data_IF_052367367163
#
_entry.id   IF_052367367163
#
_cell.length_a   1.000
_cell.length_b   1.000
_cell.length_c   1.000
_cell.angle_alpha   90.00
_cell.angle_beta   90.00
_cell.angle_gamma   90.00
#
_symmetry.space_group_name_H-M   'P 1'
#
loop_
_entity.id
_entity.type
_entity.pdbx_description
1 polymer ?
#
# COMPACT_ATOMS: atom_id res chain seq x y z
N UNK A 1 34.61 4.55 1.72
CA UNK A 1 35.26 4.72 3.15
C UNK A 1 35.07 4.02 3.96
N UNK A 2 36.28 2.87 4.36
CA UNK A 2 35.82 1.97 4.91
C UNK A 2 35.76 2.49 6.43
N UNK A 3 35.33 2.10 7.32
CA UNK A 3 34.28 1.99 8.28
C UNK A 3 35.33 0.99 9.21
N UNK A 4 36.72 1.87 9.82
CA UNK A 4 37.47 1.02 10.53
C UNK A 4 36.84 0.93 12.26
N UNK A 5 35.93 -0.36 12.51
CA UNK A 5 35.55 -0.64 13.91
C UNK A 5 36.98 -0.98 14.97
N UNK A 6 37.21 -0.02 15.93
CA UNK A 6 37.30 -0.15 17.07
C UNK A 6 36.59 -0.56 18.64
N UNK A 7 37.21 -2.38 18.65
CA UNK A 7 36.53 -2.82 19.65
C UNK A 7 37.48 -2.21 20.97
N UNK A 8 36.91 -2.20 22.09
CA UNK A 8 37.85 -2.04 23.71
C UNK A 8 37.05 -3.07 24.11
N UNK A 9 38.16 -4.24 25.09
CA UNK A 9 37.92 -4.86 25.58
C UNK A 9 37.62 -4.41 27.17
N UNK A 10 37.01 -5.00 27.89
CA UNK A 10 36.91 -4.74 29.41
C UNK A 10 36.51 -6.18 30.25
N UNK A 11 37.00 -6.09 31.65
CA UNK A 11 36.64 -7.16 32.20
C UNK A 11 35.44 -6.96 33.42
N UNK A 12 34.40 -7.58 33.44
CA UNK A 12 33.35 -7.28 34.09
C UNK A 12 32.93 -8.94 35.14
N UNK A 13 33.67 -8.72 36.40
CA UNK A 13 34.03 -9.93 36.78
C UNK A 13 34.53 -11.06 36.52
N UNK A 14 34.32 -12.43 35.87
CA UNK A 14 35.32 -13.02 35.78
C UNK A 14 35.12 -13.42 34.12
N UNK A 15 34.36 -12.72 33.58
CA UNK A 15 33.95 -12.42 32.23
C UNK A 15 34.52 -11.70 31.47
N UNK A 16 34.96 -11.86 30.22
CA UNK A 16 35.91 -10.78 29.39
C UNK A 16 34.54 -10.47 28.03
N UNK A 17 34.18 -8.86 28.10
CA UNK A 17 33.21 -8.59 27.12
C UNK A 17 34.01 -7.49 26.59
N UNK A 18 32.98 -7.28 25.01
CA UNK A 18 33.82 -6.82 23.92
C UNK A 18 32.30 -5.61 23.98
N UNK A 19 32.50 -4.21 24.09
CA UNK A 19 31.75 -3.52 23.59
C UNK A 19 32.25 -2.54 22.55
N UNK A 20 31.37 -2.64 21.28
CA UNK A 20 31.83 -1.60 20.00
C UNK A 20 31.66 -0.22 20.05
N UNK A 21 32.31 0.43 20.36
CA UNK A 21 32.66 2.41 20.47
C UNK A 21 32.32 2.58 19.23
N UNK A 22 30.80 3.08 18.56
CA UNK A 22 30.51 3.84 18.02
C UNK A 22 30.57 5.55 18.31
N UNK A 23 31.65 6.08 17.22
CA UNK A 23 32.10 7.45 17.53
C UNK A 23 31.34 7.80 16.62
N UNK A 24 30.10 8.31 16.39
CA UNK A 24 29.41 9.11 15.10
C UNK A 24 30.10 10.34 14.90
N UNK A 25 31.28 10.38 14.41
CA UNK A 25 31.39 11.88 13.67
C UNK A 25 30.17 12.73 12.80
N UNK A 26 29.64 12.95 13.53
CA UNK A 26 29.07 13.79 12.18
C UNK A 26 29.63 14.92 11.38
N UNK A 27 30.16 14.53 10.55
CA UNK A 27 30.93 15.13 9.24
C UNK A 27 30.21 16.46 8.72
N UNK A 28 30.24 17.39 8.54
CA UNK A 28 29.28 18.35 8.07
C UNK A 28 29.88 17.95 6.66
N UNK A 29 29.33 17.41 5.55
CA UNK A 29 29.15 16.73 4.15
C UNK A 29 28.34 18.21 3.27
N UNK A 30 29.60 19.43 2.59
CA UNK A 30 29.43 19.99 1.62
C UNK A 30 28.94 19.05 0.64
N UNK A 31 28.19 19.35 -0.29
CA UNK A 31 27.51 18.51 -1.22
C UNK A 31 27.43 19.54 -2.60
N UNK A 32 28.12 20.14 -3.07
CA UNK A 32 28.02 20.84 -4.53
C UNK A 32 27.06 20.14 -5.33
N UNK A 33 26.34 20.72 -5.92
CA UNK A 33 25.57 20.24 -7.20
C UNK A 33 24.98 19.20 -7.36
N UNK A 34 24.12 19.45 -7.84
CA UNK A 34 23.01 18.98 -9.00
C UNK A 34 21.65 19.44 -9.30
N UNK A 35 21.52 20.36 -10.32
CA UNK A 35 20.31 20.16 -11.52
C UNK A 35 19.28 20.33 -10.42
N UNK A 36 18.04 21.86 -11.08
CA UNK A 36 17.28 21.47 -11.20
C UNK A 36 16.49 20.57 -12.06
N UNK A 37 15.77 19.53 -11.80
CA UNK A 37 14.77 18.49 -12.63
C UNK A 37 13.16 19.04 -13.01
N UNK A 38 13.32 19.81 -13.94
CA UNK A 38 11.68 19.95 -14.63
C UNK A 38 11.51 18.27 -15.33
N UNK A 39 10.70 18.28 -15.42
CA UNK A 39 10.37 16.71 -15.56
C UNK A 39 9.54 17.62 -17.07
N UNK A 40 10.75 16.71 -18.06
CA UNK A 40 10.36 16.83 -19.69
C UNK A 40 9.65 15.53 -19.51
N UNK A 41 8.95 14.95 -20.14
CA UNK A 41 8.81 13.42 -20.66
C UNK A 41 9.23 12.92 -21.71
N UNK A 42 9.89 11.54 -21.82
CA UNK A 42 9.32 10.56 -22.17
C UNK A 42 8.52 9.49 -22.42
N UNK A 43 7.42 9.47 -23.30
CA UNK A 43 6.75 8.58 -23.78
C UNK A 43 7.56 7.11 -24.36
N UNK A 44 7.54 5.91 -23.64
CA UNK A 44 7.63 4.44 -24.45
C UNK A 44 6.40 4.15 -24.17
N UNK A 45 5.77 3.47 -25.25
CA UNK A 45 4.49 2.59 -25.16
C UNK A 45 5.26 0.88 -25.71
N UNK A 46 4.64 0.57 -24.57
CA UNK A 46 4.67 -1.24 -24.79
C UNK A 46 3.23 -1.77 -25.11
N UNK A 47 2.98 -2.49 -26.24
CA UNK A 47 1.54 -2.47 -26.63
C UNK A 47 0.90 -3.69 -25.64
N UNK A 48 -0.48 -3.40 -25.19
CA UNK A 48 -1.10 -4.46 -24.07
C UNK A 48 -1.67 -5.45 -25.76
N UNK A 49 -1.64 -6.23 -25.78
CA UNK A 49 -2.98 -7.57 -27.02
C UNK A 49 -4.07 -7.44 -26.24
N UNK A 50 -5.13 -6.25 -26.87
CA UNK A 50 -6.71 -6.81 -26.51
C UNK A 50 -6.72 -7.75 -27.28
N UNK A 51 -7.59 -8.66 -26.91
CA UNK A 51 -8.43 -9.33 -27.60
C UNK A 51 -9.64 -9.16 -27.63
N UNK A 52 -10.41 -8.60 -28.89
CA UNK A 52 -11.94 -8.68 -29.06
C UNK A 52 -12.50 -9.80 -28.77
N UNK A 53 -13.56 -9.63 -28.17
CA UNK A 53 -14.88 -10.76 -27.98
C UNK A 53 -15.08 -11.92 -29.47
N UNK A 54 -15.69 -12.71 -29.44
CA UNK A 54 -17.67 -12.85 -29.72
C UNK A 54 -18.07 -13.30 -28.65
N UNK A 55 -19.01 -12.57 -28.35
CA UNK A 55 -20.38 -12.69 -28.45
C UNK A 55 -20.94 -13.88 -26.76
N UNK A 56 -21.47 -13.53 -26.03
CA UNK A 56 -22.76 -14.03 -24.78
C UNK A 56 -23.08 -15.63 -24.83
N UNK A 57 -23.30 -16.28 -23.62
CA UNK A 57 -23.62 -17.30 -23.35
C UNK A 57 -23.30 -18.51 -23.74
N UNK A 58 -22.62 -18.84 -22.40
CA UNK A 58 -22.15 -20.04 -21.90
C UNK A 58 -21.29 -20.70 -21.53
N UNK A 59 -19.70 -19.58 -21.30
CA UNK A 59 -18.86 -19.77 -20.17
C UNK A 59 -19.02 -19.98 -19.22
N UNK A 60 -20.58 -19.52 -18.66
CA UNK A 60 -20.69 -20.10 -16.96
C UNK A 60 -21.59 -20.86 -16.67
N UNK A 61 -22.01 -21.93 -17.05
CA UNK A 61 -21.97 -23.22 -17.41
C UNK A 61 -21.99 -24.49 -17.67
N UNK A 62 -20.17 -24.04 -18.32
CA UNK A 62 -19.24 -25.13 -18.39
C UNK A 62 -18.36 -25.23 -17.13
N UNK A 63 -18.47 -24.23 -16.13
CA UNK A 63 -17.45 -24.10 -14.73
C UNK A 63 -18.39 -24.49 -13.87
N UNK A 64 -19.40 -23.88 -13.59
CA UNK A 64 -20.07 -24.64 -12.76
C UNK A 64 -20.78 -26.38 -12.87
N UNK A 65 -20.77 -26.92 -14.17
CA UNK A 65 -20.56 -28.43 -14.21
C UNK A 65 -19.43 -28.85 -13.84
N UNK A 66 -18.08 -28.51 -13.99
CA UNK A 66 -17.14 -28.96 -13.64
C UNK A 66 -16.69 -28.77 -12.17
N UNK A 67 -16.98 -28.07 -11.33
CA UNK A 67 -17.17 -27.68 -10.48
C UNK A 67 -17.82 -28.78 -9.31
N UNK A 68 -18.82 -29.18 -9.54
CA UNK A 68 -19.86 -30.33 -9.29
C UNK A 68 -19.07 -31.69 -8.99
N UNK A 69 -18.43 -32.01 -10.46
CA UNK A 69 -17.60 -33.58 -9.84
C UNK A 69 -16.12 -33.65 -9.25
N UNK A 70 -15.50 -32.29 -9.06
CA UNK A 70 -14.04 -31.98 -8.50
C UNK A 70 -14.13 -31.98 -6.95
N UNK A 71 -15.14 -32.39 -6.49
CA UNK A 71 -14.99 -31.85 -4.77
C UNK A 71 -15.06 -33.20 -4.46
N UNK A 72 -13.74 -34.37 -5.24
CA UNK A 72 -13.16 -35.21 -4.27
C UNK A 72 -11.52 -35.15 -4.17
N UNK A 73 -10.66 -34.15 -5.09
CA UNK A 73 -9.56 -33.79 -5.08
C UNK A 73 -8.57 -32.82 -4.43
N UNK A 74 -9.21 -32.06 -4.02
CA UNK A 74 -8.09 -30.48 -3.41
C UNK A 74 -9.34 -29.31 -2.66
N UNK A 75 -9.14 -29.58 -1.60
CA UNK A 75 -9.76 -28.92 -0.77
C UNK A 75 -9.25 -27.30 -0.08
N UNK A 76 -8.49 -27.35 -0.09
CA UNK A 76 -7.49 -26.20 0.04
C UNK A 76 -7.64 -24.69 -0.77
N UNK A 77 -7.58 -23.97 0.01
CA UNK A 77 -7.98 -22.20 -0.47
C UNK A 77 -6.14 -21.79 -0.30
N UNK A 78 -5.97 -21.17 -1.66
CA UNK A 78 -4.56 -21.07 -1.62
C UNK A 78 -4.82 -19.54 -2.09
N UNK A 79 -3.85 -18.36 -1.97
CA UNK A 79 -3.74 -17.27 -3.13
C UNK A 79 -2.87 -16.56 -2.29
N UNK A 80 -2.00 -15.50 -3.54
CA UNK A 80 -1.48 -14.57 -3.35
C UNK A 80 -1.51 -13.03 -3.74
N UNK A 81 -0.86 -12.54 -3.05
CA UNK A 81 -1.07 -10.95 -3.56
C UNK A 81 0.11 -10.16 -4.16
N UNK A 82 -0.16 -10.09 -5.72
CA UNK A 82 1.56 -9.63 -6.00
C UNK A 82 1.41 -8.05 -6.15
N UNK A 83 0.33 -7.26 -6.01
CA UNK A 83 0.49 -5.74 -5.98
C UNK A 83 -0.34 -5.30 -5.13
N UNK A 84 -0.34 -4.29 -4.48
CA UNK A 84 -0.53 -3.32 -3.27
C UNK A 84 0.08 -2.31 -3.35
N UNK A 85 -1.05 -1.10 -4.33
CA UNK A 85 -0.23 0.37 -3.88
C UNK A 85 -1.33 1.24 -3.94
N UNK A 86 -1.27 1.89 -3.11
CA UNK A 86 -1.90 3.40 -3.35
C UNK A 86 -1.52 4.18 -4.55
N UNK A 87 -2.41 5.04 -5.28
CA UNK A 87 -2.03 5.60 -6.42
C UNK A 87 -2.52 7.51 -6.09
N UNK A 88 -2.04 7.87 -6.82
CA UNK A 88 -2.94 9.29 -7.27
C UNK A 88 -4.60 9.20 -6.69
N UNK A 89 -5.04 9.80 -6.38
CA UNK A 89 -6.73 9.91 -5.76
C UNK A 89 -7.04 9.01 -4.78
N UNK A 90 -5.98 8.67 -3.83
CA UNK A 90 -5.71 7.71 -2.77
C UNK A 90 -6.93 6.21 -3.21
N UNK A 91 -6.72 5.66 -4.81
CA UNK A 91 -7.11 4.50 -5.17
C UNK A 91 -6.38 3.87 -4.40
N UNK A 92 -6.22 2.30 -4.63
CA UNK A 92 -5.80 1.40 -4.58
C UNK A 92 -5.62 0.26 -5.43
N UNK A 93 -4.32 -0.08 -6.35
CA UNK A 93 -4.68 -0.98 -7.24
C UNK A 93 -3.86 -2.08 -6.57
N UNK A 94 -4.41 -3.11 -7.11
CA UNK A 94 -4.84 -4.73 -6.36
C UNK A 94 -4.35 -5.44 -6.96
N UNK A 95 -3.65 -6.89 -7.54
CA UNK A 95 -3.28 -7.59 -7.92
C UNK A 95 -3.09 -9.08 -7.43
N UNK A 96 -3.59 -10.04 -7.57
CA UNK A 96 -3.26 -11.34 -6.98
C UNK A 96 -4.28 -12.46 -7.52
N UNK A 97 -4.01 -13.45 -7.13
CA UNK A 97 -5.11 -14.48 -7.66
C UNK A 97 -5.44 -15.07 -6.26
N UNK A 98 -6.62 -16.29 -6.22
CA UNK A 98 -7.27 -17.33 -5.03
C UNK A 98 -7.46 -18.20 -5.98
N UNK A 99 -7.30 -19.53 -5.64
CA UNK A 99 -7.44 -21.28 -5.98
C UNK A 99 -8.14 -21.58 -5.18
N UNK A 100 -9.02 -22.70 -5.52
CA UNK A 100 -10.05 -22.91 -4.03
C UNK A 100 -11.16 -23.64 -4.94
N UNK A 101 -11.14 -25.01 -4.83
CA UNK A 101 -12.58 -25.93 -4.77
C UNK A 101 -13.36 -25.43 -4.15
N UNK A 102 -13.51 -24.68 -3.11
CA UNK A 102 -14.51 -24.36 -2.08
C UNK A 102 -15.45 -23.04 -2.97
N UNK A 103 -14.95 -22.57 -4.32
CA UNK A 103 -15.77 -21.40 -4.69
C UNK A 103 -16.58 -21.81 -5.62
N UNK A 104 -16.88 -23.29 -5.66
CA UNK A 104 -17.65 -24.20 -6.29
C UNK A 104 -19.25 -23.32 -5.83
N UNK A 105 -20.22 -23.00 -7.05
CA UNK A 105 -21.78 -22.00 -6.60
C UNK A 105 -21.89 -21.00 -6.22
N UNK A 106 -20.47 -20.39 -6.50
CA UNK A 106 -20.25 -18.95 -5.40
C UNK A 106 -19.93 -17.66 -6.96
N UNK A 107 -20.76 -17.70 -7.40
CA UNK A 107 -20.50 -16.72 -8.35
C UNK A 107 -20.51 -15.35 -8.75
N UNK A 108 -20.16 -14.59 -7.48
CA UNK A 108 -19.92 -13.42 -6.82
C UNK A 108 -18.18 -13.50 -6.45
N UNK A 109 -17.55 -12.38 -6.93
CA UNK A 109 -16.60 -12.36 -6.67
C UNK A 109 -16.08 -10.67 -6.17
N UNK A 110 -15.05 -10.44 -5.01
CA UNK A 110 -14.75 -9.57 -4.79
C UNK A 110 -13.35 -9.20 -3.95
N UNK A 111 -12.90 -8.08 -3.59
CA UNK A 111 -11.59 -7.74 -3.28
C UNK A 111 -12.17 -6.99 -2.16
N UNK A 112 -11.48 -6.90 -0.86
CA UNK A 112 -11.78 -6.24 0.58
C UNK A 112 -10.65 -5.72 0.72
N UNK A 113 -10.66 -4.87 1.30
CA UNK A 113 -9.72 -3.76 2.27
C UNK A 113 -10.13 -3.86 3.60
N UNK A 114 -9.69 -4.48 4.14
CA UNK A 114 -10.01 -4.50 5.65
C UNK A 114 -8.65 -4.47 6.68
N UNK A 115 -9.13 -3.29 7.40
CA UNK A 115 -8.53 -3.50 8.45
C UNK A 115 -8.09 -4.34 9.81
N UNK A 116 -7.50 -5.39 10.10
CA UNK A 116 -7.21 -6.02 10.97
C UNK A 116 -7.22 -5.38 12.55
N UNK A 117 -6.53 -4.30 12.49
CA UNK A 117 -6.15 -3.37 13.96
C UNK A 117 -7.51 -3.00 14.89
N UNK A 118 -8.43 -2.67 13.35
CA UNK A 118 -9.30 -1.84 13.78
C UNK A 118 -11.08 -2.85 13.49
N UNK A 119 -10.47 -4.06 12.98
CA UNK A 119 -11.59 -4.64 12.93
C UNK A 119 -12.77 -4.06 11.75
N UNK A 120 -12.40 -3.47 10.85
CA UNK A 120 -13.15 -2.42 9.61
C UNK A 120 -12.51 -2.67 8.58
N UNK A 121 -13.38 -2.80 7.78
CA UNK A 121 -13.68 -2.59 6.42
C UNK A 121 -13.48 -1.16 5.78
N UNK A 122 -12.20 -0.97 5.44
CA UNK A 122 -12.09 0.48 4.98
C UNK A 122 -13.30 0.51 3.40
N UNK A 123 -13.34 -0.59 2.34
CA UNK A 123 -14.11 -0.93 1.47
C UNK A 123 -14.06 -1.89 0.54
N UNK A 124 -14.99 -2.41 -0.66
CA UNK A 124 -15.07 -3.39 -1.19
C UNK A 124 -14.77 -3.09 -2.87
N UNK A 125 -14.82 -4.10 -3.64
CA UNK A 125 -14.83 -3.87 -4.96
C UNK A 125 -15.19 -5.37 -5.74
N UNK A 126 -16.15 -5.29 -6.78
CA UNK A 126 -16.53 -6.34 -7.14
C UNK A 126 -15.19 -6.61 -8.52
N UNK A 127 -14.71 -8.38 -8.59
CA UNK A 127 -14.10 -8.36 -9.56
C UNK A 127 -15.13 -9.40 -10.81
N UNK A 128 -14.97 -8.20 -12.27
CA UNK A 128 -15.82 -8.68 -12.59
C UNK A 128 -15.31 -9.59 -14.19
N UNK A 129 -13.63 -9.58 -14.02
CA UNK A 129 -13.22 -10.27 -15.34
C UNK A 129 -11.89 -11.01 -14.51
N UNK A 130 -12.08 -12.32 -14.63
CA UNK A 130 -10.69 -13.10 -14.64
C UNK A 130 -9.46 -12.48 -15.12
N UNK A 131 -8.13 -12.64 -14.18
CA UNK A 131 -6.83 -12.81 -14.95
C UNK A 131 -6.20 -14.43 -15.07
N UNK A 132 -6.15 -14.58 -16.19
CA UNK A 132 -5.21 -15.63 -16.12
C UNK A 132 -4.11 -16.31 -15.62
N UNK A 133 -4.35 -17.56 -14.81
CA UNK A 133 -2.57 -18.20 -14.18
C UNK A 133 -2.38 -19.05 -15.04
N UNK A 134 -2.08 -19.47 -15.69
CA UNK A 134 -1.09 -20.85 -15.91
C UNK A 134 -0.17 -21.73 -15.34
N UNK A 135 0.48 -20.31 -14.82
CA UNK A 135 1.69 -21.10 -13.43
C UNK A 135 0.52 -21.56 -11.99
N UNK A 136 -0.37 -20.46 -11.74
CA UNK A 136 -1.12 -20.99 -10.63
C UNK A 136 -1.83 -22.44 -11.16
N UNK A 137 -2.29 -22.81 -12.38
CA UNK A 137 -3.03 -24.11 -12.73
C UNK A 137 -1.76 -25.14 -12.69
N UNK A 138 -0.86 -24.71 -12.94
CA UNK A 138 0.54 -25.89 -12.74
C UNK A 138 0.66 -25.84 -11.98
N UNK A 139 0.68 -25.33 -10.63
CA UNK A 139 1.39 -25.38 -9.15
C UNK A 139 -0.13 -26.33 -8.49
N UNK A 140 -1.37 -25.89 -9.08
CA UNK A 140 -2.68 -26.34 -8.53
C UNK A 140 -3.34 -26.85 -9.48
N UNK A 141 -2.69 -28.21 -10.06
CA UNK A 141 -3.50 -29.00 -10.92
C UNK A 141 -5.39 -29.80 -11.04
N UNK A 142 -5.03 -29.75 -9.32
CA UNK A 142 -6.63 -30.09 -9.01
C UNK A 142 -7.33 -29.40 -8.37
N UNK A 143 -7.32 -27.88 -8.70
CA UNK A 143 -8.14 -27.06 -8.25
C UNK A 143 -8.55 -26.42 -9.58
N UNK A 144 -9.96 -26.16 -9.47
CA UNK A 144 -10.86 -26.26 -10.69
C UNK A 144 -10.33 -24.98 -11.56
N UNK A 145 -10.78 -23.78 -10.48
CA UNK A 145 -10.40 -22.36 -11.10
C UNK A 145 -8.75 -21.73 -10.98
N UNK A 146 -8.42 -22.72 -11.07
CA UNK A 146 -6.74 -22.53 -10.83
C UNK A 146 -5.98 -21.97 -12.09
N UNK A 147 -7.09 -21.96 -13.29
CA UNK A 147 -6.35 -21.21 -14.75
C UNK A 147 -6.88 -19.58 -14.46
N UNK A 148 -8.16 -19.60 -13.83
CA UNK A 148 -8.82 -18.39 -14.13
C UNK A 148 -8.86 -17.41 -12.56
N UNK A 149 -7.93 -18.12 -11.84
CA UNK A 149 -8.10 -17.35 -10.24
C UNK A 149 -7.66 -15.93 -9.76
N UNK A 150 -6.56 -15.53 -11.34
CA UNK A 150 -6.02 -14.63 -10.91
C UNK A 150 -6.98 -12.91 -10.57
N UNK A 151 -6.79 -11.88 -10.37
CA UNK A 151 -7.73 -10.50 -10.14
C UNK A 151 -6.85 -9.15 -10.61
N UNK A 152 -7.40 -8.47 -11.26
CA UNK A 152 -6.80 -7.21 -11.08
C UNK A 152 -7.83 -6.44 -10.96
N UNK A 153 -7.34 -5.04 -10.15
CA UNK A 153 -8.31 -3.87 -10.05
C UNK A 153 -7.90 -2.82 -9.44
N UNK A 154 -9.01 -1.51 -9.39
CA UNK A 154 -8.77 -0.16 -8.89
C UNK A 154 -9.48 -0.34 -7.77
N UNK A 155 -9.58 -0.51 -6.50
CA UNK A 155 -10.38 0.07 -5.56
C UNK A 155 -10.53 1.54 -5.33
N UNK A 156 -11.54 2.33 -5.72
CA UNK A 156 -11.24 3.21 -5.82
C UNK A 156 -12.56 4.13 -4.93
N UNK A 157 -13.19 3.09 -3.59
CA UNK A 157 -14.26 3.65 -2.96
C UNK A 157 -13.99 3.47 -1.39
N UNK A 158 -12.63 3.35 -1.19
CA UNK A 158 -11.78 3.44 0.15
C UNK A 158 -12.11 4.55 0.95
N UNK A 159 -12.81 4.26 2.27
CA UNK A 159 -12.78 5.27 3.03
C UNK A 159 -11.56 4.82 4.12
N UNK A 160 -10.39 5.92 3.80
CA UNK A 160 -8.88 5.59 4.74
C UNK A 160 -9.44 7.28 6.16
N UNK A 161 -10.75 7.48 6.29
CA UNK A 161 -10.32 8.22 7.34
C UNK A 161 -10.53 6.87 8.59
N UNK A 162 -10.99 5.59 8.30
CA UNK A 162 -11.18 4.76 9.09
C UNK A 162 -9.43 4.51 9.51
N UNK A 163 -8.63 4.55 8.29
CA UNK A 163 -7.08 4.00 9.50
C UNK A 163 -6.62 5.47 10.11
N UNK A 164 -6.27 4.41 11.48
CA UNK A 164 -5.84 5.02 12.46
C UNK A 164 -4.55 5.70 12.42
N UNK A 165 -3.56 4.46 11.88
CA UNK A 165 -2.17 4.42 11.90
C UNK A 165 -1.50 4.15 10.39
N UNK A 166 -0.68 4.54 10.19
CA UNK A 166 0.33 3.58 8.79
C UNK A 166 0.81 2.56 9.49
N UNK A 167 0.63 1.82 10.55
CA UNK A 167 1.29 1.02 11.14
C UNK A 167 0.29 -0.13 11.49
N UNK A 168 -1.09 0.48 11.00
CA UNK A 168 -2.50 -0.24 10.62
C UNK A 168 -2.23 -1.55 9.88
N UNK A 169 -2.65 -3.00 9.91
CA UNK A 169 -2.74 -4.19 9.54
C UNK A 169 -3.82 -4.16 8.50
N UNK A 170 -3.99 -3.37 7.07
CA UNK A 170 -4.52 -3.35 6.33
C UNK A 170 -4.25 -4.83 5.01
N UNK A 171 -5.58 -5.57 5.22
CA UNK A 171 -5.10 -6.83 4.23
C UNK A 171 -6.01 -6.52 3.08
N UNK A 172 -5.64 -7.08 2.17
CA UNK A 172 -6.89 -7.74 0.91
C UNK A 172 -7.19 -8.63 1.02
N UNK A 173 -8.40 -8.61 1.16
CA UNK A 173 -9.29 -10.12 1.25
C UNK A 173 -9.94 -10.16 -0.34
N UNK A 174 -9.50 -11.42 -0.94
CA UNK A 174 -10.21 -11.98 -1.80
C UNK A 174 -10.94 -12.79 -1.67
N UNK A 175 -12.16 -12.70 -2.03
CA UNK A 175 -13.53 -13.48 -1.62
C UNK A 175 -14.41 -14.40 -2.55
N UNK A 176 -14.54 -15.06 -2.81
CA UNK A 176 -15.80 -15.85 -3.64
C UNK A 176 -17.02 -15.54 -2.82
N UNK A 177 -17.82 -15.56 -3.25
CA UNK A 177 -19.46 -15.35 -2.32
C UNK A 177 -20.48 -15.99 -3.26
N UNK A 178 -22.28 -16.70 -2.83
CA UNK A 178 -23.00 -16.87 -3.62
C UNK A 178 -24.42 -15.49 -3.33
N UNK A 179 -23.36 -14.59 -2.76
CA UNK A 179 -24.68 -13.48 -2.73
C UNK A 179 -23.70 -11.78 -3.12
N UNK A 180 -24.83 -11.47 -3.95
CA UNK A 180 -24.53 -10.41 -5.16
C UNK A 180 -24.32 -9.40 -4.26
N UNK A 181 -23.62 -9.17 -3.42
CA UNK A 181 -23.05 -8.50 -2.02
C UNK A 181 -22.27 -8.42 -1.58
N UNK A 182 -21.95 -10.16 -1.76
CA UNK A 182 -20.39 -10.70 -1.12
C UNK A 182 -20.66 -11.04 0.50
N UNK A 183 -21.57 -10.81 0.79
CA UNK A 183 -21.63 -11.54 2.25
C UNK A 183 -22.23 -12.43 2.85
N UNK A 184 -22.88 -13.10 1.36
CA UNK A 184 -23.56 -14.27 1.67
C UNK A 184 -22.56 -15.69 2.29
N UNK A 185 -22.52 -17.26 1.97
CA UNK A 185 -21.76 -18.09 2.34
C UNK A 185 -20.48 -17.38 1.24
N UNK A 186 -19.56 -17.73 1.85
CA UNK A 186 -18.25 -17.14 1.26
C UNK A 186 -17.25 -17.76 1.75
N UNK A 187 -15.99 -17.75 0.72
CA UNK A 187 -14.65 -18.28 0.85
C UNK A 187 -13.57 -17.21 0.98
N UNK A 188 -12.93 -16.71 1.96
CA UNK A 188 -11.56 -15.99 2.03
C UNK A 188 -10.26 -16.25 2.04
N UNK A 189 -9.77 -15.41 0.97
CA UNK A 189 -8.22 -15.49 1.28
C UNK A 189 -7.41 -14.35 1.60
N UNK A 190 -6.97 -14.25 2.68
CA UNK A 190 -6.53 -13.38 3.40
C UNK A 190 -4.95 -13.11 2.75
N UNK A 191 -4.39 -12.19 2.33
CA UNK A 191 -3.08 -11.57 2.17
C UNK A 191 -2.17 -11.36 3.52
N UNK A 192 -1.18 -10.89 3.34
CA UNK A 192 -0.58 -10.25 4.26
C UNK A 192 -0.90 -8.70 4.55
N UNK A 193 -0.47 -8.04 5.05
CA UNK A 193 -0.77 -6.41 5.10
C UNK A 193 -0.25 -5.94 4.74
N UNK A 194 -0.79 -4.85 3.57
CA UNK A 194 -0.02 -4.19 2.23
C UNK A 194 1.17 -3.30 3.12
N UNK A 195 2.03 -3.06 2.59
CA UNK A 195 3.12 -2.02 3.05
C UNK A 195 2.33 -0.75 2.73
N UNK A 196 2.08 0.75 3.88
CA UNK A 196 1.87 2.45 3.34
C UNK A 196 3.19 2.82 3.40
N UNK A 197 3.69 3.75 2.53
CA UNK A 197 5.03 4.45 2.71
C UNK A 197 4.50 5.42 3.93
N UNK A 198 6.22 5.56 4.46
CA UNK A 198 6.21 5.38 5.65
C UNK A 198 7.05 7.06 6.01
N UNK A 199 7.31 7.82 5.01
CA UNK A 199 7.70 8.70 4.79
C UNK A 199 7.21 9.64 5.11
N UNK A 200 8.09 10.94 5.95
CA UNK A 200 7.70 12.20 5.97
C UNK A 200 8.43 12.85 5.00
N UNK A 201 7.75 13.63 4.03
CA UNK A 201 7.86 14.63 2.79
C UNK A 201 7.64 15.95 3.38
N UNK A 202 8.26 16.79 3.07
CA UNK A 202 8.41 18.30 3.23
C UNK A 202 8.97 19.33 2.45
N UNK A 203 8.44 20.59 2.24
CA UNK A 203 9.27 21.60 1.98
C UNK A 203 8.97 22.80 2.24
N UNK A 204 10.03 23.92 2.38
CA UNK A 204 9.48 24.96 3.15
C UNK A 204 10.15 25.94 1.61
N UNK A 205 8.67 26.45 1.18
CA UNK A 205 8.67 27.55 -0.07
C UNK A 205 9.12 28.83 0.51
N UNK A 206 8.84 29.52 1.37
CA UNK A 206 9.08 30.68 2.01
C UNK A 206 9.22 31.04 3.06
N UNK A 207 9.93 31.79 4.17
CA UNK A 207 10.66 32.22 4.92
C UNK A 207 10.88 33.77 5.51
N UNK A 208 10.24 34.72 5.84
CA UNK A 208 10.64 35.69 6.00
C UNK A 208 9.35 37.15 6.87
N UNK A 209 10.41 37.81 7.26
CA UNK A 209 9.86 38.40 8.32
C UNK A 209 8.98 39.70 6.91
N UNK A 210 7.46 40.31 6.86
CA UNK A 210 6.87 41.42 6.55
C UNK A 210 6.36 42.07 7.12
N UNK A 211 6.16 43.87 7.35
CA UNK A 211 5.09 43.98 8.07
C UNK A 211 5.77 43.56 9.37
N UNK A 212 6.50 43.78 10.17
CA UNK A 212 6.92 42.75 11.52
C UNK A 212 6.13 41.35 12.02
N UNK A 213 5.70 40.51 10.90
CA UNK A 213 4.66 38.82 10.56
C UNK A 213 5.61 38.44 9.98
N UNK A 214 6.19 37.40 10.85
CA UNK A 214 6.64 36.01 10.22
C UNK A 214 5.78 35.31 8.94
N UNK A 215 6.08 35.76 7.87
CA UNK A 215 5.51 34.82 7.08
C UNK A 215 6.41 33.53 6.41
N UNK A 216 5.41 32.34 6.54
CA UNK A 216 5.76 31.19 6.40
C UNK A 216 4.98 30.17 5.61
N UNK A 217 5.57 29.76 3.89
CA UNK A 217 4.89 28.36 2.96
C UNK A 217 5.17 27.47 2.91
N UNK A 218 4.85 26.47 2.65
CA UNK A 218 5.28 25.10 2.54
C UNK A 218 4.73 24.06 2.00
N UNK A 219 5.18 22.64 2.09
CA UNK A 219 3.98 21.45 2.49
C UNK A 219 4.29 20.83 3.24
N UNK A 220 3.96 19.62 3.56
CA UNK A 220 4.31 18.14 4.61
C UNK A 220 3.04 17.05 4.26
N UNK A 221 3.50 16.19 3.13
CA UNK A 221 3.12 14.56 3.16
C UNK A 221 3.15 13.99 3.91
N UNK A 222 2.70 12.92 4.55
CA UNK A 222 2.86 11.90 5.31
C UNK A 222 1.80 10.92 5.58
N UNK A 223 2.02 9.67 5.08
CA UNK A 223 0.46 9.17 5.88
C UNK A 223 0.45 8.60 7.91
N UNK A 224 1.87 9.01 8.15
CA UNK A 224 1.74 9.23 9.60
C UNK A 224 0.84 10.12 10.27
N UNK A 225 0.22 10.97 9.37
CA UNK A 225 -1.11 12.11 9.55
C UNK A 225 -2.18 10.82 9.64
N UNK A 226 -2.46 10.02 9.27
CA UNK A 226 -3.77 9.35 9.17
C UNK A 226 -3.99 8.89 10.87
N UNK A 227 -5.24 8.64 10.96
CA UNK A 227 -5.56 9.02 12.18
C UNK A 227 -5.31 10.59 13.49
N UNK A 228 -4.94 11.28 12.83
CA UNK A 228 -4.44 12.68 13.08
C UNK A 228 -5.39 14.05 13.26
N UNK A 229 -5.90 14.55 13.58
CA UNK A 229 -7.64 15.45 13.33
C UNK A 229 -7.15 17.04 13.33
N UNK A 230 -5.80 17.10 13.55
CA UNK A 230 -5.54 18.44 13.34
C UNK A 230 -3.47 18.72 13.16
N UNK A 231 -3.66 19.54 11.85
CA UNK A 231 -2.21 19.73 11.17
C UNK A 231 -1.79 20.86 11.62
N UNK A 232 -0.31 21.34 12.49
CA UNK A 232 -0.08 22.60 12.95
C UNK A 232 1.41 22.74 12.64
N UNK A 233 1.60 23.97 11.73
CA UNK A 233 3.11 24.24 12.05
C UNK A 233 3.57 25.20 13.08
N UNK A 234 4.60 24.71 13.42
CA UNK A 234 5.05 25.22 14.81
C UNK A 234 6.63 25.80 14.40
N UNK A 235 6.76 27.36 15.01
CA UNK A 235 7.92 28.18 15.35
C UNK A 235 8.53 27.39 16.78
N UNK A 236 9.42 26.81 16.42
CA UNK A 236 10.41 25.86 17.67
C UNK A 236 12.00 26.92 17.97
N UNK A 237 12.16 27.31 19.28
CA UNK A 237 13.30 27.94 19.55
C UNK A 237 14.12 26.41 20.17
N UNK A 238 15.40 26.58 19.55
CA UNK A 238 16.16 25.25 19.46
C UNK A 238 16.78 25.37 20.38
N UNK A 239 17.31 26.53 20.60
CA UNK A 239 18.50 27.16 21.70
C UNK A 239 17.63 27.14 23.25
N UNK A 240 16.49 27.77 23.15
CA UNK A 240 15.91 27.54 24.23
C UNK A 240 14.77 26.59 24.86
N UNK A 241 14.86 25.62 24.02
CA UNK A 241 14.65 24.28 23.84
C UNK A 241 12.94 24.40 24.29
N UNK A 242 12.22 25.38 23.84
CA UNK A 242 10.98 25.63 23.91
C UNK A 242 10.00 25.74 22.46
N UNK A 243 8.84 25.33 22.28
CA UNK A 243 7.88 26.25 21.06
C UNK A 243 7.32 27.89 21.23
N UNK A 244 8.13 28.50 20.48
CA UNK A 244 7.73 30.11 20.45
C UNK A 244 6.20 30.04 20.36
N UNK A 245 6.05 29.39 18.93
CA UNK A 245 3.82 29.49 18.77
C UNK A 245 3.73 28.44 17.30
N UNK A 246 2.47 28.52 17.60
CA UNK A 246 2.11 27.20 16.15
C UNK A 246 0.92 28.14 15.52
N UNK A 247 0.62 27.11 14.09
CA UNK A 247 -0.64 28.18 13.50
C UNK A 247 -1.32 26.95 13.21
N UNK A 248 -2.65 26.46 13.43
CA UNK A 248 -3.52 25.50 12.72
C UNK A 248 -3.27 25.84 11.44
N UNK A 249 -2.92 24.66 10.61
CA UNK A 249 -3.01 24.54 8.87
C UNK A 249 -4.49 24.08 8.52
N UNK A 250 -4.87 24.78 7.40
CA UNK A 250 -6.16 24.15 6.34
C UNK A 250 -5.90 23.49 5.46
N UNK A 251 -6.24 22.26 5.13
CA UNK A 251 -5.60 21.69 4.37
C UNK A 251 -6.04 22.73 2.93
N UNK A 252 -5.02 22.26 1.89
CA UNK A 252 -4.68 22.94 0.62
C UNK A 252 -4.59 21.77 -0.25
N UNK A 253 -5.21 21.86 -1.75
CA UNK A 253 -5.06 20.40 -2.90
C UNK A 253 -3.79 21.26 -3.28
N UNK A 254 -2.86 20.01 -3.17
CA UNK A 254 -1.03 20.13 -4.21
C UNK A 254 -1.13 19.10 -4.98
N UNK A 255 -1.88 18.89 -6.04
CA UNK A 255 -2.06 17.52 -7.05
C UNK A 255 -0.19 17.56 -7.73
N UNK A 256 0.42 18.48 -7.96
CA UNK A 256 1.99 18.27 -7.82
C UNK A 256 2.72 17.59 -6.65
N UNK A 257 2.30 17.39 -5.68
CA UNK A 257 3.00 16.89 -4.81
C UNK A 257 2.09 15.47 -4.58
N UNK A 258 0.98 15.61 -4.53
CA UNK A 258 0.43 14.20 -5.14
C UNK A 258 1.38 12.99 -6.35
N UNK A 259 1.01 14.17 -6.92
CA UNK A 259 2.21 13.34 -8.52
C UNK A 259 3.44 13.10 -7.70
N UNK A 260 3.91 13.44 -7.35
CA UNK A 260 5.66 13.15 -6.68
C UNK A 260 5.68 12.05 -5.72
N UNK A 261 4.84 11.76 -5.18
CA UNK A 261 4.29 11.58 -4.05
C UNK A 261 2.98 10.48 -4.02
N UNK A 262 3.06 9.80 -5.00
CA UNK A 262 1.87 9.48 -5.54
C UNK A 262 0.89 8.24 -4.41
N UNK A 263 2.23 7.46 -3.00
CA UNK A 263 1.79 6.46 -2.05
C UNK A 263 1.19 7.41 -0.86
N UNK A 264 0.83 8.48 -1.25
CA UNK A 264 0.77 9.43 0.47
C UNK A 264 -0.71 9.86 0.09
N UNK A 265 -1.55 9.51 1.36
CA UNK A 265 -2.74 9.99 1.53
C UNK A 265 -3.17 11.43 1.35
N UNK A 266 -2.18 11.87 1.72
CA UNK A 266 -2.68 13.33 2.21
C UNK A 266 -1.80 14.60 1.56
N UNK A 267 -0.97 14.11 0.43
CA UNK A 267 -0.52 14.71 -0.84
C UNK A 267 -1.32 16.14 -1.78
#
# INVERSE_FOLDING_TARGET
>A
MEIKKHYKLYKDGKNWCAMALAVAAVSAGLVLGNTNVKADTPTDNVPVVKTTNPTTGDVNAELANQEKAAQAKDNGNYGYLDVAQVVNNNDLHVSGWQATNQAAGKDNRYLVAYDSTTNTELGRTSVTENVARPDVAKAYPDVVNAKDSGYQATMSNLDWSKVKSVDDQIHIVSRYSDAANGEGNHVDNWSQPINLDKGNYAYLDNFGVKDNQLQVSGWNATNKALGKANHYVILYDRTAGHEITRVKVEPAVRPDVAKAYSQVINA
#
